data_IF_291122695092
#
_entry.id   IF_291122695092
#
_cell.length_a   1.000
_cell.length_b   1.000
_cell.length_c   1.000
_cell.angle_alpha   90.00
_cell.angle_beta   90.00
_cell.angle_gamma   90.00
#
_symmetry.space_group_name_H-M   'P 1'
#
loop_
_entity.id
_entity.type
_entity.pdbx_description
1 polymer ?
#
# COMPACT_ATOMS: atom_id res chain seq x y z
N UNK A 1 -1.34 -49.95 -20.02
CA UNK A 1 -1.36 -50.24 -18.44
C UNK A 1 -1.15 -49.33 -17.83
N UNK A 2 -2.88 -48.77 -17.72
CA UNK A 2 -3.34 -48.11 -16.51
C UNK A 2 -3.45 -48.93 -15.52
N UNK A 3 -2.12 -48.84 -14.39
CA UNK A 3 -2.26 -49.05 -13.17
C UNK A 3 -3.03 -47.59 -12.37
N UNK A 4 -4.16 -47.78 -12.03
CA UNK A 4 -4.79 -47.11 -11.57
C UNK A 4 -4.81 -47.27 -10.01
N UNK A 5 -3.74 -46.46 -9.37
CA UNK A 5 -3.68 -46.52 -7.93
C UNK A 5 -4.87 -45.57 -7.31
N UNK A 6 -6.06 -46.29 -6.90
CA UNK A 6 -7.11 -45.43 -6.71
C UNK A 6 -6.20 -44.35 -5.66
N UNK A 7 -6.16 -42.60 -5.82
CA UNK A 7 -5.82 -42.03 -5.27
C UNK A 7 -6.86 -41.76 -3.64
N UNK A 8 -6.20 -41.47 -2.52
CA UNK A 8 -6.91 -41.12 -1.70
C UNK A 8 -8.03 -39.97 -1.46
N UNK A 9 -9.16 -40.40 -1.08
CA UNK A 9 -10.45 -39.91 -0.96
C UNK A 9 -10.83 -39.40 0.50
N UNK A 10 -10.63 -38.25 0.17
CA UNK A 10 -11.41 -37.42 1.56
C UNK A 10 -12.28 -36.36 1.50
N UNK A 11 -12.61 -35.80 1.95
CA UNK A 11 -13.94 -34.45 2.46
C UNK A 11 -12.69 -32.95 1.92
N UNK A 12 -12.72 -32.48 0.50
CA UNK A 12 -12.21 -30.96 0.10
C UNK A 12 -12.37 -30.02 1.10
N UNK A 13 -11.97 -29.34 1.35
CA UNK A 13 -12.47 -28.40 2.42
C UNK A 13 -12.64 -27.03 1.48
N UNK A 14 -12.38 -27.24 0.65
CA UNK A 14 -13.19 -26.32 -0.35
C UNK A 14 -14.33 -26.57 -0.86
N UNK A 15 -14.95 -27.35 -1.34
CA UNK A 15 -16.54 -28.05 -1.95
C UNK A 15 -17.16 -28.72 -0.97
N UNK A 16 -16.49 -29.29 0.15
CA UNK A 16 -17.53 -29.88 0.96
C UNK A 16 -17.63 -31.11 0.59
N UNK A 17 -17.27 -31.54 -0.51
CA UNK A 17 -17.38 -33.04 -0.72
C UNK A 17 -16.62 -34.09 -0.72
N UNK A 18 -17.13 -35.15 -0.82
CA UNK A 18 -15.90 -36.06 -1.04
C UNK A 18 -15.25 -36.13 -2.21
N UNK A 19 -14.01 -35.98 -2.29
CA UNK A 19 -13.05 -36.10 -3.53
C UNK A 19 -11.77 -36.99 -3.72
N UNK A 20 -11.06 -37.01 -4.55
CA UNK A 20 -9.81 -37.78 -4.70
C UNK A 20 -8.77 -36.51 -4.13
N UNK A 21 -8.13 -36.61 -3.42
CA UNK A 21 -7.30 -35.21 -2.51
C UNK A 21 -5.72 -35.15 -3.35
N UNK A 22 -5.60 -33.84 -4.19
CA UNK A 22 -4.33 -33.53 -4.66
C UNK A 22 -3.06 -33.63 -3.87
N UNK A 23 -2.22 -34.57 -4.01
CA UNK A 23 -1.11 -35.07 -2.65
C UNK A 23 -0.07 -33.16 -3.19
N UNK A 24 -0.13 -33.00 -4.20
CA UNK A 24 0.54 -31.55 -4.27
C UNK A 24 -0.48 -30.85 -5.28
N UNK A 25 -0.66 -29.71 -4.90
CA UNK A 25 -1.03 -28.27 -5.90
C UNK A 25 -0.32 -27.99 -6.99
N UNK A 26 -1.32 -27.99 -7.74
CA UNK A 26 -0.56 -27.46 -9.26
C UNK A 26 0.73 -25.64 -8.61
N UNK A 27 1.98 -25.57 -9.18
CA UNK A 27 2.75 -24.28 -8.77
C UNK A 27 1.44 -22.66 -9.55
N UNK A 28 1.72 -22.00 -8.46
CA UNK A 28 1.42 -20.41 -8.89
C UNK A 28 2.68 -19.84 -9.76
N UNK A 29 2.39 -18.95 -10.73
CA UNK A 29 3.55 -18.55 -11.67
C UNK A 29 3.05 -16.98 -11.61
N UNK A 30 4.21 -15.94 -12.22
CA UNK A 30 3.72 -14.54 -11.86
C UNK A 30 3.95 -13.56 -10.81
N UNK A 31 3.99 -14.27 -10.02
CA UNK A 31 4.30 -13.19 -8.07
C UNK A 31 5.48 -13.17 -8.24
N UNK A 32 5.95 -11.76 -8.43
CA UNK A 32 7.00 -10.88 -8.65
C UNK A 32 8.36 -11.75 -7.47
N UNK A 33 9.42 -11.99 -8.06
CA UNK A 33 10.32 -12.17 -7.01
C UNK A 33 10.07 -13.82 -6.47
N UNK A 34 9.41 -14.23 -6.58
CA UNK A 34 8.94 -16.08 -6.85
C UNK A 34 10.35 -16.78 -7.65
N UNK A 35 10.25 -17.88 -7.69
CA UNK A 35 10.91 -19.15 -8.40
C UNK A 35 10.45 -19.06 -9.75
N UNK A 36 10.80 -18.93 -10.84
CA UNK A 36 10.43 -18.85 -12.67
C UNK A 36 9.50 -20.55 -12.82
N UNK A 37 9.81 -21.26 -12.02
CA UNK A 37 8.79 -22.23 -12.21
C UNK A 37 7.44 -22.52 -11.43
N UNK A 38 7.61 -21.03 -11.17
CA UNK A 38 6.51 -20.91 -9.97
C UNK A 38 6.53 -21.81 -8.32
N UNK A 39 5.97 -21.10 -7.60
CA UNK A 39 5.78 -21.43 -5.97
C UNK A 39 4.30 -21.96 -5.75
N UNK A 40 4.18 -22.67 -4.93
CA UNK A 40 2.92 -23.02 -4.19
C UNK A 40 2.53 -22.37 -3.24
N UNK A 41 1.26 -22.52 -3.16
CA UNK A 41 0.30 -21.83 -2.46
C UNK A 41 -0.11 -22.17 -1.52
N UNK A 42 -0.23 -23.88 -1.15
CA UNK A 42 -0.30 -24.97 -0.18
C UNK A 42 0.26 -25.77 -0.53
N UNK A 43 1.35 -26.17 0.71
CA UNK A 43 2.40 -26.87 0.67
C UNK A 43 2.83 -27.48 2.47
N UNK A 44 3.03 -28.66 1.94
CA UNK A 44 3.16 -29.22 3.64
C UNK A 44 4.64 -30.21 3.09
N UNK A 45 5.55 -29.51 2.68
CA UNK A 45 6.96 -29.94 2.55
C UNK A 45 8.13 -30.43 3.13
N UNK A 46 7.79 -30.29 4.33
CA UNK A 46 8.88 -30.53 5.91
C UNK A 46 8.05 -31.07 6.64
N UNK A 47 8.27 -32.29 7.50
CA UNK A 47 8.02 -32.83 8.42
C UNK A 47 6.96 -31.99 9.79
N UNK A 48 7.90 -30.87 10.26
CA UNK A 48 7.70 -29.85 10.79
C UNK A 48 5.77 -29.22 10.79
N UNK A 49 5.60 -29.60 9.61
CA UNK A 49 4.33 -28.95 8.98
C UNK A 49 3.41 -30.18 8.61
N UNK A 50 3.93 -31.44 9.17
CA UNK A 50 2.70 -32.51 9.12
C UNK A 50 2.18 -32.70 10.49
N UNK A 51 0.77 -33.44 10.57
CA UNK A 51 -0.13 -33.94 11.58
C UNK A 51 -0.55 -34.96 11.33
N UNK A 52 -0.44 -35.30 12.94
CA UNK A 52 -1.50 -36.84 13.06
C UNK A 52 -0.82 -38.06 11.87
N UNK A 53 0.39 -37.98 11.26
CA UNK A 53 0.78 -39.21 10.52
C UNK A 53 0.23 -39.04 9.20
N UNK A 54 -0.13 -37.41 9.17
CA UNK A 54 -0.18 -36.96 7.42
C UNK A 54 0.75 -36.30 6.63
N UNK A 55 0.50 -37.11 5.09
CA UNK A 55 1.74 -36.76 4.65
C UNK A 55 1.35 -35.39 3.45
N UNK A 56 2.09 -34.66 2.91
CA UNK A 56 1.85 -33.51 2.08
C UNK A 56 0.50 -33.26 1.88
N UNK A 57 -0.22 -32.34 1.01
CA UNK A 57 -1.60 -32.03 1.07
C UNK A 57 -2.51 -32.89 1.80
N UNK A 58 -2.66 -34.06 2.36
CA UNK A 58 -3.36 -34.48 2.96
C UNK A 58 -3.78 -34.00 4.66
N UNK A 59 -2.75 -33.03 4.91
CA UNK A 59 -2.91 -32.06 6.17
C UNK A 59 -4.06 -31.27 5.75
N UNK A 60 -4.06 -31.00 4.60
CA UNK A 60 -5.33 -29.83 4.19
C UNK A 60 -5.76 -30.22 2.87
N UNK A 61 -6.37 -31.29 3.04
CA UNK A 61 -7.23 -31.47 1.87
C UNK A 61 -8.05 -30.98 1.02
N UNK A 62 -7.72 -30.96 -0.28
CA UNK A 62 -8.07 -30.21 -1.28
C UNK A 62 -8.48 -30.93 -2.60
N UNK A 63 -9.23 -31.29 -3.15
CA UNK A 63 -10.11 -32.31 -4.17
C UNK A 63 -8.73 -31.61 -5.56
N UNK A 64 -8.46 -32.81 -6.14
CA UNK A 64 -7.78 -32.35 -7.67
C UNK A 64 -8.58 -31.57 -8.62
N UNK A 65 -9.93 -31.53 -8.04
CA UNK A 65 -10.42 -30.35 -8.82
C UNK A 65 -10.14 -28.93 -8.40
N UNK A 66 -10.80 -28.87 -7.67
CA UNK A 66 -10.39 -27.77 -6.80
C UNK A 66 -9.13 -27.02 -6.62
N UNK A 67 -7.84 -28.28 -6.27
CA UNK A 67 -6.87 -27.93 -6.71
C UNK A 67 -6.34 -27.09 -7.84
N UNK A 68 -6.96 -27.42 -8.97
CA UNK A 68 -6.37 -27.39 -10.36
C UNK A 68 -7.33 -25.69 -10.88
N UNK A 69 -8.32 -25.97 -10.38
CA UNK A 69 -9.37 -24.42 -10.69
C UNK A 69 -8.59 -23.25 -9.76
N UNK A 70 -8.25 -23.24 -8.62
CA UNK A 70 -7.97 -22.32 -8.69
C UNK A 70 -6.74 -21.54 -8.26
N UNK A 71 -6.05 -22.54 -8.82
CA UNK A 71 -4.78 -22.32 -9.68
C UNK A 71 -4.73 -22.00 -11.14
N UNK A 72 -5.54 -22.37 -11.95
CA UNK A 72 -5.64 -21.86 -13.36
C UNK A 72 -5.98 -20.59 -13.42
N UNK A 73 -7.20 -20.57 -12.49
CA UNK A 73 -8.06 -19.00 -12.20
C UNK A 73 -6.80 -18.01 -11.94
N UNK A 74 -6.06 -18.16 -10.56
CA UNK A 74 -4.85 -17.20 -10.72
C UNK A 74 -3.75 -17.30 -11.46
N UNK A 75 -3.38 -18.26 -11.77
CA UNK A 75 -2.45 -18.17 -13.25
C UNK A 75 -2.69 -16.98 -13.99
N UNK A 76 -4.16 -17.26 -14.39
CA UNK A 76 -5.08 -16.44 -15.41
C UNK A 76 -4.90 -15.01 -15.12
N UNK A 77 -5.01 -14.68 -13.61
CA UNK A 77 -4.77 -13.38 -13.48
C UNK A 77 -3.85 -12.82 -13.29
N UNK A 78 -3.02 -13.42 -12.86
CA UNK A 78 -1.51 -13.34 -12.97
C UNK A 78 -0.74 -12.45 -14.18
N UNK A 79 -1.07 -13.11 -14.93
CA UNK A 79 -0.71 -13.27 -16.25
C UNK A 79 -0.69 -11.88 -17.22
N UNK A 80 -2.53 -11.39 -16.85
CA UNK A 80 -3.04 -10.25 -16.87
C UNK A 80 -2.52 -8.86 -16.27
N UNK A 81 -2.05 -7.63 -16.79
CA UNK A 81 -1.15 -6.76 -16.03
C UNK A 81 -2.47 -6.07 -15.62
N UNK A 82 -3.51 -5.85 -16.21
CA UNK A 82 -5.09 -5.16 -15.61
C UNK A 82 -5.06 -5.55 -14.12
N UNK A 83 -5.36 -6.80 -13.94
CA UNK A 83 -5.74 -7.44 -12.56
C UNK A 83 -4.30 -7.46 -11.53
N UNK A 84 -3.23 -7.24 -11.89
CA UNK A 84 -1.96 -6.89 -11.58
C UNK A 84 -1.33 -5.95 -11.01
N UNK A 85 -1.09 -5.55 -9.79
CA UNK A 85 -0.48 -4.14 -8.47
C UNK A 85 0.89 -4.73 -8.17
N UNK A 86 2.14 -3.96 -8.71
CA UNK A 86 3.38 -4.52 -7.07
C UNK A 86 3.30 -3.40 -6.15
N UNK A 87 3.06 -3.76 -5.02
CA UNK A 87 3.44 -2.93 -4.46
C UNK A 87 4.78 -3.78 -2.99
N UNK A 88 6.21 -2.98 -3.52
CA UNK A 88 7.10 -3.65 -2.72
C UNK A 88 7.26 -4.94 -2.86
N UNK A 89 7.37 -6.17 -1.89
CA UNK A 89 7.26 -7.00 -2.67
C UNK A 89 6.07 -8.17 -3.08
N UNK A 90 4.84 -7.33 -2.85
CA UNK A 90 3.55 -7.74 -2.72
C UNK A 90 3.46 -7.81 -4.04
N UNK A 91 3.09 -8.56 -4.79
CA UNK A 91 2.08 -8.72 -6.34
C UNK A 91 0.67 -8.84 -5.49
N UNK A 92 -0.13 -7.62 -5.46
CA UNK A 92 -1.67 -7.90 -5.59
C UNK A 92 -2.18 -8.13 -6.44
N UNK A 93 -3.20 -8.99 -6.58
CA UNK A 93 -3.89 -9.35 -7.80
C UNK A 93 -5.55 -9.07 -7.64
N UNK A 94 -6.10 -8.54 -8.52
CA UNK A 94 -7.52 -7.76 -7.92
C UNK A 94 -8.66 -8.30 -9.29
N UNK A 95 -9.56 -8.46 -8.17
CA UNK A 95 -10.42 -8.92 -9.65
C UNK A 95 -12.12 -8.74 -9.33
N UNK A 96 -13.02 -8.40 -10.52
CA UNK A 96 -14.86 -8.22 -9.66
C UNK A 96 -15.33 -9.62 -10.30
N UNK A 97 -16.09 -9.73 -9.20
CA UNK A 97 -17.27 -11.02 -9.61
C UNK A 97 -18.25 -11.08 -11.03
N UNK A 98 -18.27 -12.00 -11.65
CA UNK A 98 -18.78 -12.24 -13.11
C UNK A 98 -17.94 -11.95 -14.40
N UNK A 99 -16.68 -11.09 -14.34
CA UNK A 99 -15.70 -11.47 -14.74
C UNK A 99 -15.45 -10.10 -15.93
N UNK A 100 -15.64 -9.04 -15.15
CA UNK A 100 -15.76 -7.45 -15.91
C UNK A 100 -14.62 -6.68 -15.64
N UNK A 101 -13.30 -7.00 -16.93
CA UNK A 101 -11.83 -6.25 -16.94
C UNK A 101 -12.13 -4.58 -16.32
N UNK A 102 -13.27 -3.85 -16.61
CA UNK A 102 -13.36 -2.06 -15.87
C UNK A 102 -13.16 -2.14 -15.13
N UNK A 103 -13.35 -2.96 -13.79
CA UNK A 103 -13.25 -2.89 -12.56
C UNK A 103 -11.33 -3.28 -12.03
N UNK A 104 -11.09 -4.48 -12.54
CA UNK A 104 -9.36 -4.12 -12.29
C UNK A 104 -8.72 -3.16 -12.83
N UNK A 105 -8.84 -2.06 -13.97
CA UNK A 105 -8.32 -1.37 -14.92
C UNK A 105 -8.55 -0.24 -13.89
N UNK A 106 -9.69 0.23 -13.71
CA UNK A 106 -10.25 1.45 -13.37
C UNK A 106 -9.59 1.53 -11.44
N UNK A 107 -9.35 0.52 -10.62
CA UNK A 107 -9.02 0.16 -9.74
C UNK A 107 -7.17 0.41 -9.50
N UNK A 108 -6.49 -0.18 -10.63
CA UNK A 108 -4.74 -0.22 -11.11
C UNK A 108 -4.41 1.48 -11.41
N UNK A 109 -5.45 2.02 -12.44
CA UNK A 109 -5.16 3.34 -12.53
C UNK A 109 -5.02 4.22 -11.74
N UNK A 110 -6.56 3.81 -10.31
CA UNK A 110 -6.63 4.76 -9.08
C UNK A 110 -5.94 5.39 -8.56
N UNK A 111 -5.01 3.62 -7.82
CA UNK A 111 -3.76 2.91 -7.26
C UNK A 111 -2.25 3.79 -7.61
N UNK A 112 -1.95 3.38 -8.70
CA UNK A 112 -0.71 2.99 -9.63
C UNK A 112 -0.51 5.27 -10.04
N UNK A 113 -1.95 5.77 -9.74
CA UNK A 113 -1.99 7.53 -10.68
C UNK A 113 -1.70 7.23 -12.13
N UNK A 114 -2.07 5.95 -12.96
CA UNK A 114 -1.69 6.01 -14.22
C UNK A 114 -2.96 6.43 -14.77
N UNK A 115 -3.28 6.32 -16.42
CA UNK A 115 -4.52 6.10 -17.11
C UNK A 115 -5.11 5.45 -17.40
N UNK A 116 -6.66 5.79 -17.20
CA UNK A 116 -7.92 4.77 -17.81
C UNK A 116 -8.96 5.17 -19.03
N UNK A 117 -8.61 4.47 -19.95
CA UNK A 117 -9.69 5.21 -20.55
C UNK A 117 -9.41 6.10 -21.49
N UNK A 118 -8.52 6.62 -21.14
CA UNK A 118 -8.13 8.23 -21.80
C UNK A 118 -8.74 9.51 -21.13
N UNK A 119 -9.47 8.94 -19.73
CA UNK A 119 -9.67 10.16 -18.71
C UNK A 119 -8.38 10.76 -17.98
N UNK A 120 -8.73 12.06 -18.00
CA UNK A 120 -7.74 13.03 -17.25
C UNK A 120 -8.07 12.80 -15.33
N UNK A 121 -7.03 13.18 -15.04
CA UNK A 121 -6.89 12.91 -13.37
C UNK A 121 -7.84 13.55 -12.76
N UNK A 122 -8.49 14.10 -13.34
CA UNK A 122 -9.46 14.90 -12.76
C UNK A 122 -10.85 14.23 -12.37
N UNK A 123 -10.98 13.48 -14.09
CA UNK A 123 -12.20 12.72 -14.40
C UNK A 123 -12.28 11.24 -13.84
N UNK A 124 -10.56 11.09 -13.26
CA UNK A 124 -10.66 9.59 -12.43
C UNK A 124 -11.11 10.08 -10.98
N UNK A 125 -10.48 11.19 -10.74
CA UNK A 125 -11.18 11.58 -9.28
C UNK A 125 -13.09 11.70 -8.70
N UNK A 126 -12.98 12.19 -9.80
CA UNK A 126 -15.03 12.35 -10.29
C UNK A 126 -15.04 11.15 -9.91
N UNK A 127 -15.02 10.25 -11.01
CA UNK A 127 -15.52 8.85 -10.78
C UNK A 127 -15.06 8.12 -9.47
N UNK A 128 -14.26 7.79 -9.20
CA UNK A 128 -13.87 7.66 -7.78
C UNK A 128 -14.44 8.31 -6.73
N UNK A 129 -14.90 9.45 -6.53
CA UNK A 129 -16.19 10.22 -5.82
C UNK A 129 -17.18 9.64 -5.66
N UNK A 130 -17.69 9.45 -7.06
CA UNK A 130 -19.13 9.52 -7.14
C UNK A 130 -19.06 7.55 -6.75
N UNK A 131 -18.46 6.36 -7.01
CA UNK A 131 -17.99 5.49 -6.53
C UNK A 131 -18.27 4.98 -5.06
N UNK A 132 -17.22 6.21 -4.54
CA UNK A 132 -17.07 5.99 -2.89
C UNK A 132 -18.33 6.66 -2.36
N UNK A 133 -18.86 7.28 -2.71
CA UNK A 133 -20.64 7.54 -2.35
C UNK A 133 -21.95 6.40 -2.68
N UNK A 134 -21.29 5.09 -3.44
CA UNK A 134 -22.37 4.67 -3.98
C UNK A 134 -22.86 4.77 -4.63
N UNK A 135 -22.61 6.02 -5.67
CA UNK A 135 -22.82 6.09 -7.24
C UNK A 135 -22.57 5.05 -8.47
N UNK A 136 -23.04 4.96 -9.23
CA UNK A 136 -22.51 4.12 -10.56
C UNK A 136 -21.96 4.78 -11.46
N UNK A 137 -20.89 4.70 -11.96
CA UNK A 137 -20.33 5.00 -13.11
C UNK A 137 -21.27 4.31 -14.44
N UNK A 138 -21.68 4.57 -14.96
CA UNK A 138 -22.28 4.22 -16.23
C UNK A 138 -21.43 4.45 -17.21
N UNK A 139 -20.76 5.04 -17.45
CA UNK A 139 -19.90 5.90 -18.65
C UNK A 139 -18.94 4.88 -18.67
N UNK A 140 -18.86 4.03 -17.32
CA UNK A 140 -17.29 3.55 -17.52
C UNK A 140 -17.78 1.94 -17.24
N UNK A 141 -19.13 1.65 -17.11
CA UNK A 141 -19.24 0.46 -17.06
C UNK A 141 -19.16 -0.22 -15.50
N UNK A 142 -19.06 0.63 -14.49
CA UNK A 142 -18.66 0.36 -13.04
C UNK A 142 -20.07 0.67 -12.21
N UNK A 143 -20.67 -0.71 -11.39
CA UNK A 143 -21.41 -0.43 -10.88
C UNK A 143 -20.87 -0.70 -8.54
N UNK A 144 -20.39 -0.08 -8.29
CA UNK A 144 -20.65 0.20 -6.73
C UNK A 144 -20.45 -0.64 -5.89
N UNK A 145 -21.65 -1.37 -6.58
CA UNK A 145 -22.15 -2.81 -4.91
C UNK A 145 -21.66 -4.11 -6.03
N UNK A 146 -20.71 -4.12 -6.64
CA UNK A 146 -20.54 -5.20 -7.31
C UNK A 146 -19.23 -5.76 -6.50
N UNK A 147 -19.22 -6.85 -5.96
CA UNK A 147 -18.30 -7.91 -4.82
C UNK A 147 -16.65 -7.94 -6.14
N UNK A 148 -15.84 -7.23 -5.43
CA UNK A 148 -14.57 -7.26 -5.53
C UNK A 148 -13.43 -7.53 -4.75
N UNK A 149 -12.78 -8.38 -4.98
CA UNK A 149 -11.56 -9.25 -4.78
C UNK A 149 -10.32 -8.36 -4.52
N UNK A 150 -9.61 -8.71 -3.38
CA UNK A 150 -8.25 -7.94 -3.93
C UNK A 150 -6.86 -9.33 -3.09
N UNK A 151 -6.47 -9.91 -3.17
CA UNK A 151 -5.44 -10.68 -2.77
C UNK A 151 -3.80 -10.24 -2.87
N UNK A 152 -3.39 -10.38 -1.62
CA UNK A 152 -2.20 -9.93 -1.67
C UNK A 152 -0.87 -10.92 -1.60
N UNK A 153 0.12 -11.21 -2.31
CA UNK A 153 0.91 -12.72 -2.66
C UNK A 153 2.43 -11.94 -2.26
N UNK A 154 3.61 -12.42 -1.78
CA UNK A 154 4.53 -12.22 -1.55
C UNK A 154 5.17 -13.48 -1.26
N UNK A 155 6.58 -13.62 -2.36
CA UNK A 155 7.53 -14.82 -1.94
C UNK A 155 7.77 -15.02 -0.89
N UNK A 156 8.14 -16.49 -0.56
CA UNK A 156 8.60 -17.09 0.71
C UNK A 156 9.25 -18.41 0.26
N UNK A 157 10.61 -18.20 -0.44
CA UNK A 157 10.97 -19.26 -1.43
C UNK A 157 10.72 -20.63 -2.03
N UNK A 158 9.69 -21.54 -2.10
CA UNK A 158 9.43 -22.22 -3.17
C UNK A 158 7.90 -22.10 -2.57
N UNK A 159 7.24 -21.29 -1.61
CA UNK A 159 5.88 -20.64 -1.43
C UNK A 159 5.59 -19.25 -1.65
N UNK A 160 4.41 -19.63 -1.17
CA UNK A 160 3.45 -18.18 -1.60
C UNK A 160 3.22 -17.24 -0.17
N UNK A 161 3.47 -16.54 0.44
CA UNK A 161 2.38 -16.09 1.26
C UNK A 161 1.37 -15.12 0.85
N UNK A 162 0.16 -15.67 1.88
CA UNK A 162 -0.89 -14.24 1.41
C UNK A 162 -0.85 -13.20 2.64
N UNK A 163 -0.27 -12.01 1.95
CA UNK A 163 -0.11 -10.86 2.78
C UNK A 163 -1.34 -10.44 3.52
N UNK A 164 -2.65 -10.59 2.32
CA UNK A 164 -3.82 -10.19 3.03
C UNK A 164 -4.38 -10.72 1.66
N UNK A 165 -6.10 -11.21 2.03
CA UNK A 165 -7.15 -11.24 1.15
C UNK A 165 -8.51 -10.22 1.91
N UNK A 166 -8.88 -9.35 0.78
CA UNK A 166 -9.92 -8.42 1.04
C UNK A 166 -11.14 -9.12 -0.15
N UNK A 167 -12.21 -8.66 0.53
CA UNK A 167 -13.51 -8.69 -0.23
C UNK A 167 -14.61 -8.11 0.34
N UNK A 168 -15.37 -7.05 -0.77
CA UNK A 168 -16.17 -6.05 -0.44
C UNK A 168 -16.39 -6.00 -1.72
N UNK A 169 -17.51 -4.47 -1.41
CA UNK A 169 -18.12 -3.86 -2.60
C UNK A 169 -17.09 -3.22 -3.08
N UNK A 170 -17.35 -3.02 -4.53
CA UNK A 170 -16.10 -2.08 -5.00
C UNK A 170 -16.68 -0.24 -4.42
N UNK A 171 -17.50 -0.21 -4.27
CA UNK A 171 -17.95 0.97 -3.99
C UNK A 171 -17.15 1.15 -2.21
N UNK A 172 -17.41 0.14 -1.71
CA UNK A 172 -16.90 0.24 -0.47
C UNK A 172 -14.80 0.24 -0.56
N UNK A 173 -14.76 -0.81 -1.35
CA UNK A 173 -13.04 0.22 -1.36
C UNK A 173 -12.58 1.03 -1.97
N UNK A 174 -13.58 1.68 -2.72
CA UNK A 174 -13.18 3.04 -3.48
C UNK A 174 -13.62 4.11 -2.26
N UNK A 175 -14.19 4.13 -1.51
CA UNK A 175 -14.66 4.53 -0.21
C UNK A 175 -13.54 5.01 0.56
N UNK A 176 -12.35 3.75 0.81
CA UNK A 176 -11.21 3.14 1.57
C UNK A 176 -10.34 3.91 0.98
N UNK A 177 -9.98 4.30 -0.16
CA UNK A 177 -9.19 4.93 -1.16
C UNK A 177 -9.57 6.07 -1.20
N UNK A 178 -10.54 6.61 -1.75
CA UNK A 178 -10.72 7.65 -1.16
C UNK A 178 -10.71 8.59 -0.18
N UNK A 179 -11.66 8.35 0.87
CA UNK A 179 -10.64 8.68 2.59
C UNK A 179 -9.23 9.11 2.50
N UNK A 180 -8.42 7.97 1.95
CA UNK A 180 -6.75 7.58 2.03
C UNK A 180 -6.48 8.98 1.18
N UNK A 181 -7.03 9.55 0.02
CA UNK A 181 -6.95 10.63 -0.76
C UNK A 181 -6.56 11.61 0.02
N UNK A 182 -7.81 11.97 0.18
CA UNK A 182 -8.03 13.02 1.20
C UNK A 182 -7.99 13.01 2.45
N UNK A 183 -7.44 12.36 3.07
CA UNK A 183 -6.45 12.82 3.93
C UNK A 183 -4.96 13.18 4.06
N UNK A 184 -4.59 12.38 2.86
CA UNK A 184 -3.34 12.84 2.36
C UNK A 184 -3.26 14.24 1.84
N UNK A 185 -4.81 15.03 1.50
CA UNK A 185 -4.45 16.49 0.71
C UNK A 185 -3.55 17.59 1.28
N UNK A 186 -2.71 18.00 0.90
CA UNK A 186 -1.91 19.10 1.55
C UNK A 186 -1.59 20.10 0.27
N UNK A 187 -1.81 21.46 0.69
CA UNK A 187 -1.32 22.68 -0.48
C UNK A 187 0.17 21.83 -1.12
N UNK A 188 0.44 21.54 -2.28
CA UNK A 188 1.13 21.38 -3.54
C UNK A 188 2.26 21.90 -3.99
N UNK A 189 3.13 21.93 -3.84
CA UNK A 189 4.37 22.97 -4.60
C UNK A 189 4.21 22.85 -6.44
N UNK A 190 4.36 23.75 -6.65
CA UNK A 190 3.87 24.06 -8.12
C UNK A 190 4.41 23.18 -9.01
N UNK A 191 5.51 22.70 -9.01
CA UNK A 191 6.18 21.75 -10.14
C UNK A 191 5.39 20.42 -9.82
N UNK A 192 4.67 19.39 -8.66
CA UNK A 192 3.73 18.11 -8.68
C UNK A 192 2.77 18.36 -9.65
N UNK A 193 3.01 17.23 -10.14
CA UNK A 193 2.06 17.13 -11.51
C UNK A 193 0.66 16.07 -11.06
N UNK A 194 0.91 15.19 -10.29
CA UNK A 194 0.13 14.66 -10.00
C UNK A 194 -0.89 15.55 -8.70
N UNK A 195 -1.98 15.38 -8.74
CA UNK A 195 -3.44 16.00 -7.96
C UNK A 195 -3.22 14.80 -6.72
N UNK A 196 -2.87 13.80 -6.33
CA UNK A 196 -2.62 12.95 -4.90
C UNK A 196 -1.69 12.18 -5.41
N UNK A 197 -0.85 11.64 -4.31
CA UNK A 197 0.78 10.58 -4.27
C UNK A 197 0.21 9.64 -4.11
N UNK A 198 0.30 8.94 -5.34
CA UNK A 198 0.06 6.86 -5.41
C UNK A 198 0.71 6.00 -4.44
N UNK A 199 0.40 5.21 -4.40
CA UNK A 199 0.63 4.26 -3.58
C UNK A 199 2.47 4.30 -3.84
N UNK A 200 2.75 3.71 -4.86
CA UNK A 200 4.22 3.17 -5.29
C UNK A 200 4.86 4.80 -4.97
N UNK A 201 4.69 6.29 -4.91
CA UNK A 201 5.02 7.57 -4.61
C UNK A 201 4.95 7.60 -3.04
N UNK A 202 4.06 7.26 -2.47
CA UNK A 202 4.01 7.32 -1.09
C UNK A 202 4.95 6.43 -0.40
N UNK A 203 4.94 5.11 -0.72
CA UNK A 203 6.17 4.26 -0.26
C UNK A 203 7.89 4.44 -0.40
N UNK A 204 7.89 5.36 -1.81
CA UNK A 204 9.25 6.00 -2.08
C UNK A 204 9.81 7.20 -1.15
N UNK A 205 8.75 7.81 -0.31
CA UNK A 205 8.73 8.87 0.42
C UNK A 205 9.46 7.94 2.20
N UNK A 206 9.30 6.62 2.54
CA UNK A 206 10.42 6.04 2.83
C UNK A 206 11.43 5.03 2.63
N UNK A 207 12.15 5.52 1.69
CA UNK A 207 13.07 4.77 0.90
C UNK A 207 13.88 5.72 1.60
N UNK A 208 15.78 5.03 1.54
CA UNK A 208 16.51 5.71 1.34
C UNK A 208 17.28 5.58 -0.04
N UNK A 209 16.96 7.02 -0.50
CA UNK A 209 17.67 6.89 -2.08
C UNK A 209 19.51 6.40 -2.54
N UNK A 210 20.00 7.38 -1.08
CA UNK A 210 21.51 6.51 -1.39
C UNK A 210 22.14 4.93 -1.12
N UNK A 211 20.77 4.53 -1.02
CA UNK A 211 20.92 2.85 -0.41
C UNK A 211 21.29 2.50 -1.62
N UNK A 212 21.99 0.98 -1.76
CA UNK A 212 21.78 0.16 -2.70
C UNK A 212 20.83 -0.62 -2.80
N UNK A 213 19.65 -1.02 -1.87
CA UNK A 213 18.54 -1.54 -2.21
C UNK A 213 17.49 -0.63 -2.09
N UNK A 214 17.03 0.80 -3.27
CA UNK A 214 16.18 1.42 -3.41
C UNK A 214 14.72 1.31 -3.09
N UNK A 215 14.37 0.08 -2.19
CA UNK A 215 12.98 -0.69 -2.43
C UNK A 215 12.74 -0.03 -0.54
N UNK A 216 11.00 -0.30 -0.27
CA UNK A 216 10.48 0.28 0.70
C UNK A 216 10.42 -1.51 1.72
N UNK A 217 10.26 -1.04 2.74
CA UNK A 217 10.41 -2.49 3.98
C UNK A 217 9.24 -3.46 3.34
N UNK A 218 9.19 -4.38 2.66
CA UNK A 218 8.06 -5.56 2.33
C UNK A 218 7.19 -5.34 3.26
N UNK A 219 7.56 -5.65 4.60
CA UNK A 219 6.23 -5.98 5.51
C UNK A 219 5.49 -4.57 5.77
N UNK A 220 6.24 -3.16 5.93
CA UNK A 220 5.66 -2.16 5.79
C UNK A 220 5.09 -1.60 4.41
N UNK A 221 5.53 -1.96 3.50
CA UNK A 221 4.03 -1.85 2.17
C UNK A 221 3.26 -2.59 2.17
N UNK A 222 3.45 -3.64 2.50
CA UNK A 222 1.78 -4.44 2.35
C UNK A 222 0.90 -4.08 3.52
N UNK A 223 1.84 -3.88 4.98
CA UNK A 223 0.45 -3.51 5.63
C UNK A 223 0.13 -2.34 5.01
N UNK A 224 0.80 -1.13 4.87
CA UNK A 224 0.00 0.15 4.23
C UNK A 224 -0.88 0.01 3.03
N UNK A 225 -0.64 -0.95 2.49
CA UNK A 225 -1.31 -1.54 0.90
C UNK A 225 -2.44 -1.51 1.67
N UNK A 226 -2.67 -2.68 2.78
CA UNK A 226 -3.77 -3.58 3.39
C UNK A 226 -4.38 -2.29 4.16
N UNK A 227 -4.15 -1.63 4.58
CA UNK A 227 -4.75 -0.58 5.65
C UNK A 227 -5.62 0.51 4.68
N UNK A 228 -4.79 0.93 3.72
CA UNK A 228 -5.54 1.54 2.34
C UNK A 228 -6.53 0.55 1.88
N UNK A 229 -6.78 -0.44 1.61
CA UNK A 229 -7.90 -0.81 0.64
C UNK A 229 -9.05 -1.21 2.37
N UNK A 230 -8.42 -1.63 3.02
CA UNK A 230 -9.60 -2.22 4.29
C UNK A 230 -10.13 -1.06 5.08
N UNK A 231 -9.41 0.36 4.60
CA UNK A 231 -10.08 1.29 6.01
C UNK A 231 -9.61 1.65 7.38
N UNK A 232 -8.52 0.35 7.69
CA UNK A 232 -7.72 0.27 8.70
C UNK A 232 -6.83 1.27 9.21
N UNK A 233 -6.46 1.25 10.55
CA UNK A 233 -5.27 2.21 10.41
C UNK A 233 -4.23 1.80 10.32
N UNK A 234 -3.51 3.01 9.90
CA UNK A 234 -2.36 2.77 9.05
C UNK A 234 -1.11 2.00 10.45
N UNK A 235 0.01 1.66 9.51
CA UNK A 235 1.01 1.04 10.27
C UNK A 235 1.56 1.53 11.07
N UNK A 236 2.12 1.97 12.42
CA UNK A 236 3.64 2.60 13.18
C UNK A 236 4.69 2.58 11.95
N UNK A 237 5.06 1.30 11.65
CA UNK A 237 5.62 1.36 11.01
C UNK A 237 6.22 2.26 9.42
N UNK A 238 5.05 2.73 9.13
CA UNK A 238 4.91 3.70 7.76
C UNK A 238 5.27 5.15 8.45
N UNK A 239 4.58 5.42 9.72
CA UNK A 239 5.14 6.92 10.32
C UNK A 239 6.70 6.91 11.03
N UNK A 240 7.38 5.80 11.46
CA UNK A 240 8.55 5.80 11.65
C UNK A 240 9.66 6.01 10.50
N UNK A 241 9.51 5.06 9.57
CA UNK A 241 10.53 5.13 8.15
C UNK A 241 10.23 6.44 8.07
N UNK A 242 9.08 7.49 8.18
CA UNK A 242 8.90 8.73 7.14
C UNK A 242 9.84 9.24 8.08
N UNK A 243 9.43 9.21 9.38
CA UNK A 243 10.35 10.17 10.35
C UNK A 243 11.89 9.74 10.56
N UNK A 244 12.20 8.79 9.93
CA UNK A 244 13.46 8.18 9.99
C UNK A 244 14.02 8.79 8.79
N UNK A 245 13.73 9.24 7.98
CA UNK A 245 13.95 9.91 6.52
C UNK A 245 14.58 11.09 6.54
N UNK A 246 13.61 11.90 7.46
CA UNK A 246 13.12 13.32 7.75
C UNK A 246 14.46 12.99 8.53
N UNK A 247 14.62 12.73 9.65
CA UNK A 247 16.06 13.04 9.90
C UNK A 247 17.33 13.01 9.60
N UNK A 248 17.41 12.11 8.99
CA UNK A 248 18.76 11.29 8.24
C UNK A 248 18.91 12.59 7.12
N UNK A 249 18.11 12.83 6.14
CA UNK A 249 18.07 13.92 5.01
C UNK A 249 17.77 15.32 5.49
N UNK A 250 17.25 15.60 6.59
CA UNK A 250 16.59 17.09 7.25
C UNK A 250 16.00 17.68 6.44
N UNK A 251 14.95 16.90 5.33
CA UNK A 251 14.11 17.13 4.52
C UNK A 251 12.98 16.56 4.50
N UNK A 252 12.15 17.80 4.04
CA UNK A 252 10.44 17.72 4.35
C UNK A 252 9.72 17.83 3.16
N UNK A 253 9.62 16.45 2.46
CA UNK A 253 9.18 16.65 1.46
C UNK A 253 7.25 16.80 1.49
N UNK A 254 6.74 17.52 0.37
CA UNK A 254 5.18 17.28 0.01
C UNK A 254 4.62 16.02 0.85
N UNK A 255 5.42 14.71 -0.05
CA UNK A 255 4.52 13.55 0.63
C UNK A 255 5.26 13.19 1.76
N UNK A 256 6.13 13.28 2.25
CA UNK A 256 6.68 13.30 3.51
C UNK A 256 5.54 13.56 4.64
N UNK A 257 5.44 15.00 4.49
CA UNK A 257 4.39 15.88 4.83
C UNK A 257 2.75 15.64 5.09
N UNK A 258 2.34 15.11 3.81
CA UNK A 258 1.32 14.91 3.51
C UNK A 258 0.68 12.77 4.33
N UNK A 259 2.16 12.48 4.22
CA UNK A 259 2.18 10.78 4.95
C UNK A 259 1.68 11.18 6.64
N UNK A 260 2.70 12.09 6.96
CA UNK A 260 2.45 12.77 8.58
C UNK A 260 1.02 13.00 9.13
N UNK A 261 1.01 13.57 8.11
CA UNK A 261 -1.01 14.27 8.47
C UNK A 261 -2.45 13.26 7.87
N UNK A 262 -1.86 12.63 7.20
CA UNK A 262 -2.98 11.20 7.06
C UNK A 262 -2.56 9.85 8.30
N UNK A 263 -1.53 9.94 8.55
CA UNK A 263 -1.12 9.18 9.81
C UNK A 263 -2.53 10.06 10.50
N UNK A 264 -1.82 10.88 11.42
CA UNK A 264 -2.56 11.10 12.71
C UNK A 264 -4.06 11.67 12.28
N UNK A 265 -4.53 12.23 10.88
CA UNK A 265 -6.00 11.73 10.90
C UNK A 265 -6.54 10.54 10.95
N UNK A 266 -6.14 9.75 10.65
CA UNK A 266 -6.29 8.19 10.67
C UNK A 266 -6.18 7.35 12.31
N UNK A 267 -4.55 7.82 12.66
CA UNK A 267 -4.47 7.40 14.17
C UNK A 267 -4.53 8.57 14.81
N UNK A 268 -5.39 9.09 15.62
CA UNK A 268 -5.33 10.12 16.62
C UNK A 268 -4.23 10.26 17.81
N UNK A 269 -3.62 11.26 17.71
CA UNK A 269 -2.66 11.00 19.17
C UNK A 269 -2.96 12.59 19.77
N UNK A 270 -2.93 12.69 21.01
CA UNK A 270 -3.09 13.47 21.91
C UNK A 270 -2.00 14.80 21.49
N UNK A 271 -1.04 14.48 21.67
CA UNK A 271 0.47 15.46 21.48
C UNK A 271 0.53 16.22 19.91
N UNK A 272 -1.29 15.66 18.62
CA UNK A 272 -1.12 16.05 17.44
C UNK A 272 -2.45 16.44 17.57
N UNK A 273 -2.69 17.71 17.74
CA UNK A 273 -4.25 18.21 17.46
C UNK A 273 -4.12 18.05 16.46
N UNK A 274 -6.34 17.53 15.67
CA UNK A 274 -6.45 18.01 14.43
C UNK A 274 -6.36 19.30 13.36
N UNK A 275 -6.65 20.46 14.44
CA UNK A 275 -6.18 21.95 14.05
C UNK A 275 -5.07 21.88 13.44
N UNK A 276 -3.51 21.41 13.72
CA UNK A 276 -2.40 21.44 12.80
C UNK A 276 -2.78 20.23 11.90
N UNK A 277 -3.43 19.69 11.42
CA UNK A 277 -3.70 18.91 10.04
C UNK A 277 -4.40 18.92 9.46
N UNK A 278 -4.03 20.32 8.51
CA UNK A 278 -4.93 21.22 7.37
C UNK A 278 -4.70 20.71 6.46
N UNK A 279 -5.24 21.43 5.27
CA UNK A 279 -4.35 21.24 3.79
C UNK A 279 -3.75 22.19 3.58
N UNK A 280 -4.09 23.60 4.39
CA UNK A 280 -3.30 24.71 4.22
C UNK A 280 -2.58 24.82 5.31
N UNK A 281 -1.46 26.11 5.19
CA UNK A 281 -1.09 26.56 6.58
C UNK A 281 -2.02 27.11 7.62
N UNK A 282 -2.52 26.19 8.91
CA UNK A 282 -3.13 26.90 10.07
C UNK A 282 -2.82 28.40 10.28
N UNK A 283 -2.67 29.54 10.37
CA UNK A 283 -2.56 30.71 11.12
C UNK A 283 -2.61 30.98 12.22
N UNK A 284 -4.09 30.89 12.76
CA UNK A 284 -4.57 30.99 13.57
C UNK A 284 -3.86 29.64 15.13
N UNK A 285 -2.78 28.70 14.57
CA UNK A 285 -2.97 27.74 15.71
C UNK A 285 -1.79 28.66 16.50
N UNK A 286 -1.80 28.52 18.05
CA UNK A 286 -1.59 28.60 19.24
C UNK A 286 -0.67 27.57 19.41
N UNK A 287 -0.39 25.97 19.00
CA UNK A 287 -0.08 25.24 19.04
C UNK A 287 1.58 25.70 19.25
N UNK A 288 2.28 24.97 20.30
CA UNK A 288 4.09 25.48 20.30
C UNK A 288 4.55 25.03 19.10
N UNK A 289 4.87 23.21 18.73
CA UNK A 289 5.61 22.75 18.11
C UNK A 289 5.10 23.44 16.86
N UNK A 290 4.09 23.35 16.94
CA UNK A 290 3.52 24.02 15.46
C UNK A 290 4.15 25.42 14.99
N UNK A 291 3.76 26.12 15.59
CA UNK A 291 4.54 27.72 15.69
C UNK A 291 6.05 27.61 15.58
N UNK A 292 6.80 26.90 16.10
CA UNK A 292 8.69 26.49 15.55
C UNK A 292 8.64 26.23 14.80
N UNK A 293 7.66 25.29 14.07
CA UNK A 293 8.48 24.70 12.85
C UNK A 293 8.13 25.69 11.85
N UNK A 294 7.16 26.60 11.30
CA UNK A 294 6.62 27.69 10.89
C UNK A 294 7.82 28.62 11.53
N UNK A 295 8.10 28.97 12.51
CA UNK A 295 9.42 29.91 12.62
C UNK A 295 10.75 29.29 12.16
N UNK A 296 10.72 28.64 12.20
CA UNK A 296 12.41 27.99 11.96
C UNK A 296 12.20 27.91 10.03
N UNK A 297 10.89 27.61 9.87
CA UNK A 297 11.18 27.94 7.77
C UNK A 297 11.14 29.44 7.57
N UNK A 298 11.07 29.98 8.91
CA UNK A 298 10.91 31.58 8.03
C UNK A 298 12.61 31.76 8.57
N UNK A 299 13.41 31.51 9.62
CA UNK A 299 14.37 31.81 9.11
C UNK A 299 15.37 31.18 8.75
N UNK A 300 14.89 29.70 8.00
CA UNK A 300 16.00 28.91 6.44
C UNK A 300 15.78 30.31 5.59
N UNK A 301 14.14 30.62 5.17
CA UNK A 301 14.03 31.78 4.35
C UNK A 301 14.74 32.69 4.25
N UNK A 302 14.92 33.59 5.36
CA UNK A 302 15.50 35.00 5.56
C UNK A 302 17.14 34.51 5.44
N UNK A 303 17.26 33.51 6.06
CA UNK A 303 18.90 33.05 5.75
C UNK A 303 19.18 33.17 4.35
N UNK A 304 18.44 32.36 3.73
CA UNK A 304 18.51 32.60 1.86
C UNK A 304 18.49 32.93 0.93
N UNK A 305 17.70 34.38 1.68
CA UNK A 305 17.19 35.26 1.04
C UNK A 305 18.84 36.52 1.17
N UNK A 306 19.08 36.34 2.18
CA UNK A 306 20.20 36.81 2.80
C UNK A 306 21.80 36.67 2.07
N UNK A 307 21.28 35.45 2.16
CA UNK A 307 23.15 34.94 1.14
C UNK A 307 22.90 33.62 0.11
N UNK A 308 22.40 34.12 -0.80
CA UNK A 308 21.80 33.31 -1.92
C UNK A 308 22.46 32.49 -2.47
N UNK A 309 23.86 32.20 -2.06
CA UNK A 309 25.13 31.35 -2.10
C UNK A 309 25.38 30.20 -1.39
N UNK A 310 24.59 30.18 -0.13
CA UNK A 310 25.15 29.55 0.89
C UNK A 310 24.69 28.20 0.47
N UNK A 311 26.26 27.06 1.22
CA UNK A 311 26.28 26.23 1.05
C UNK A 311 25.37 24.92 1.92
N UNK A 312 25.47 25.42 2.81
CA UNK A 312 24.70 24.91 3.93
C UNK A 312 23.74 25.77 4.72
N UNK A 313 22.24 25.74 5.10
CA UNK A 313 21.25 26.83 6.01
C UNK A 313 21.11 26.17 7.64
N UNK A 314 20.28 26.79 8.09
CA UNK A 314 20.25 26.52 9.36
C UNK A 314 19.35 24.92 9.51
N UNK A 315 18.56 24.63 8.69
CA UNK A 315 18.07 23.59 8.22
C UNK A 315 19.62 22.02 8.27
N UNK A 316 20.28 22.04 7.69
CA UNK A 316 21.73 21.24 7.42
C UNK A 316 22.22 20.99 8.71
N UNK A 317 22.48 22.51 9.50
CA UNK A 317 23.29 22.52 10.53
C UNK A 317 22.30 22.58 11.97
N UNK A 318 20.92 22.82 12.22
CA UNK A 318 19.93 22.64 13.24
C UNK A 318 18.95 21.89 13.44
N UNK A 319 18.11 21.50 12.24
CA UNK A 319 17.09 20.90 12.19
C UNK A 319 16.68 19.78 12.81
N UNK A 320 17.59 18.56 13.49
CA UNK A 320 17.62 17.79 14.55
C UNK A 320 17.64 18.52 15.85
N UNK A 321 18.60 19.15 16.42
CA UNK A 321 18.84 19.91 17.42
C UNK A 321 17.80 20.26 17.86
N UNK A 322 16.71 21.63 16.96
CA UNK A 322 16.12 22.67 16.89
C UNK A 322 14.81 21.90 17.46
N UNK A 323 14.38 20.44 16.76
CA UNK A 323 13.21 19.53 16.86
C UNK A 323 13.41 18.46 17.98
N UNK A 324 14.85 18.41 18.87
CA UNK A 324 14.82 17.36 20.17
C UNK A 324 14.57 18.86 21.21
N UNK A 325 15.45 20.02 20.93
CA UNK A 325 15.94 20.85 22.16
C UNK A 325 15.58 22.07 21.76
N UNK A 326 14.22 22.65 21.56
CA UNK A 326 13.85 23.31 21.19
C UNK A 326 14.06 25.24 21.74
N UNK A 327 14.14 24.93 23.18
CA UNK A 327 14.94 25.84 24.04
C UNK A 327 15.90 26.50 24.35
N UNK A 328 16.59 25.58 24.15
CA UNK A 328 18.26 26.01 23.36
C UNK A 328 18.72 26.44 22.17
N UNK A 329 17.78 25.67 21.37
CA UNK A 329 18.47 26.21 19.48
C UNK A 329 17.94 27.77 18.93
N UNK A 330 16.74 27.71 19.48
CA UNK A 330 15.83 28.99 19.06
C UNK A 330 16.41 30.66 19.12
N UNK A 331 16.98 30.51 20.83
CA UNK A 331 17.92 31.54 20.58
C UNK A 331 19.25 31.94 19.92
N UNK A 332 19.56 30.40 19.75
CA UNK A 332 20.76 30.75 18.74
C UNK A 332 20.68 31.22 17.66
N UNK A 333 19.31 30.60 17.15
CA UNK A 333 19.17 30.77 15.68
C UNK A 333 18.59 32.45 15.39
N UNK A 334 17.90 32.86 16.17
CA UNK A 334 17.54 34.33 17.05
C UNK A 334 18.80 35.16 16.25
N UNK A 335 19.81 34.70 16.85
CA UNK A 335 21.55 35.77 16.24
C UNK A 335 22.28 35.52 15.37
N UNK A 336 21.62 35.08 14.38
CA UNK A 336 21.99 34.01 13.05
C UNK A 336 21.50 34.92 12.18
#
# INVERSE_FOLDING_TARGET
RDGGESGVKMQCLVTGKEDEIAAVHPSVKGVRDAQSSGAALVSFNAPAFCSYGREQNYNAPVGKYAAFAYTAALNHLLADSDHVQHIGDTTVVCWAEGADDAYPGFFSAVIGGGTYGGLSDNDLRAALKRLANGLPCDDLGVDPNRPFYILGLAPNAARLSVRFFLRDSFGKLMENVNAHYERMEIVRPAYEKFNYLPLWSLLRETVNLNSRDKAPSPAMAGATARAIFSGARYPASLLEAVMLRIRAERDITWGKAAIIKAYYLKNPHEDCPKEVLTVSLNEASTNLAYTLGRLFSVYEAVQQAANPGINATIKDKYFNSAAAMPASIFPVLNNL
#
